data_IF_468561292949
#
_entry.id   IF_468561292949
#
_cell.length_a   1.000
_cell.length_b   1.000
_cell.length_c   1.000
_cell.angle_alpha   90.00
_cell.angle_beta   90.00
_cell.angle_gamma   90.00
#
_symmetry.space_group_name_H-M   'P 1'
#
loop_
_entity.id
_entity.type
_entity.pdbx_description
1 polymer ?
#
# COMPACT_ATOMS: atom_id res chain seq x y z
N UNK A 1 -8.75 2.04 25.86
CA UNK A 1 -7.57 2.15 25.40
C UNK A 1 -6.61 1.71 24.42
N UNK A 2 -6.13 1.17 22.59
CA UNK A 2 -5.51 0.35 22.44
C UNK A 2 -4.22 0.51 22.71
N UNK A 3 -4.00 -0.13 23.39
CA UNK A 3 -2.38 -0.88 23.72
C UNK A 3 -2.00 -2.05 22.93
N UNK A 4 -0.87 -1.79 22.53
CA UNK A 4 -0.09 -2.56 21.55
C UNK A 4 0.36 -3.61 22.87
N UNK A 5 -0.54 -4.39 23.08
CA UNK A 5 0.48 -5.73 23.84
C UNK A 5 1.37 -6.52 23.36
N UNK A 6 1.81 -6.47 22.31
CA UNK A 6 2.78 -7.30 21.93
C UNK A 6 3.63 -6.59 20.56
N UNK A 7 4.58 -6.71 20.19
CA UNK A 7 4.99 -6.36 19.23
C UNK A 7 6.58 -7.55 18.97
N UNK A 8 6.23 -8.08 17.52
CA UNK A 8 6.83 -9.12 16.74
C UNK A 8 8.82 -8.18 16.28
N UNK A 9 8.78 -8.73 17.16
CA UNK A 9 10.53 -8.23 16.80
C UNK A 9 10.94 -8.39 15.46
N UNK A 10 11.85 -7.72 14.83
CA UNK A 10 12.41 -7.29 13.43
C UNK A 10 13.97 -7.95 13.87
N UNK A 11 14.05 -8.31 12.22
CA UNK A 11 15.48 -8.67 12.37
C UNK A 11 16.84 -7.42 11.83
N UNK A 12 15.90 -6.61 11.52
CA UNK A 12 16.70 -5.26 11.01
C UNK A 12 15.78 -3.69 11.66
N UNK A 13 16.74 -2.70 11.12
CA UNK A 13 16.13 -1.44 12.25
C UNK A 13 14.84 -1.18 10.95
N UNK A 14 14.02 -0.75 11.89
CA UNK A 14 12.73 -0.44 11.39
C UNK A 14 12.39 0.91 11.17
N UNK A 15 12.73 1.50 9.67
CA UNK A 15 12.52 2.58 8.82
C UNK A 15 11.38 3.25 8.46
N UNK A 16 10.41 1.58 8.60
CA UNK A 16 9.33 3.27 8.37
C UNK A 16 8.19 2.12 9.26
N UNK A 17 7.10 2.90 9.60
CA UNK A 17 5.97 1.99 10.48
C UNK A 17 4.87 2.42 9.86
N UNK A 18 3.45 2.31 10.07
CA UNK A 18 2.34 2.73 10.05
C UNK A 18 1.20 1.92 10.84
N UNK A 19 0.24 2.32 11.51
CA UNK A 19 -0.64 1.46 12.43
C UNK A 19 -2.13 1.94 11.43
N UNK A 20 -2.84 0.55 11.36
CA UNK A 20 -4.57 0.70 10.46
C UNK A 20 -4.87 1.46 11.93
N UNK A 21 -6.22 2.38 11.22
CA UNK A 21 -6.53 3.17 12.25
C UNK A 21 -7.93 2.27 13.21
N UNK A 22 -8.62 1.45 12.40
CA UNK A 22 -9.52 0.20 12.86
C UNK A 22 -9.57 -1.36 13.32
N UNK A 23 -8.28 -1.89 12.74
CA UNK A 23 -7.62 -2.51 12.97
C UNK A 23 -6.85 -2.83 13.62
N UNK A 24 -6.59 -4.64 14.18
CA UNK A 24 -5.30 -4.62 15.09
C UNK A 24 -3.83 -4.56 14.88
N UNK A 25 -3.65 -4.01 13.32
CA UNK A 25 -2.44 -4.14 12.16
C UNK A 25 -1.66 -3.22 12.17
N UNK A 26 -0.41 -3.76 12.04
CA UNK A 26 0.83 -2.77 12.26
C UNK A 26 1.63 -3.53 10.59
N UNK A 27 1.76 -2.09 10.35
CA UNK A 27 3.11 -2.34 8.67
C UNK A 27 4.11 -2.08 8.92
N UNK A 28 5.70 -2.95 8.75
CA UNK A 28 6.52 -2.12 9.57
C UNK A 28 7.43 -2.53 8.01
N UNK A 29 8.49 -1.88 7.50
CA UNK A 29 9.53 -2.09 6.73
C UNK A 29 11.05 -1.66 7.45
N UNK A 30 11.77 -2.55 7.29
CA UNK A 30 13.54 -2.36 7.70
C UNK A 30 14.38 -1.86 6.60
N UNK A 31 15.47 -1.65 7.70
CA UNK A 31 16.51 -0.93 6.38
C UNK A 31 16.48 -1.93 5.57
N UNK A 32 16.91 -2.90 5.35
CA UNK A 32 16.72 -4.10 4.51
C UNK A 32 15.58 -4.40 3.34
N UNK A 33 14.49 -3.69 3.31
CA UNK A 33 13.31 -3.60 2.60
C UNK A 33 12.81 -4.61 3.00
N UNK A 34 12.91 -5.26 4.12
CA UNK A 34 11.83 -6.17 4.17
C UNK A 34 10.50 -5.95 5.47
N UNK A 35 9.47 -5.78 4.45
CA UNK A 35 8.11 -5.39 4.66
C UNK A 35 7.15 -6.54 5.43
N UNK A 36 6.51 -6.10 6.73
CA UNK A 36 5.93 -7.02 7.15
C UNK A 36 4.55 -6.31 8.04
N UNK A 37 3.16 -7.24 7.62
CA UNK A 37 2.05 -6.53 8.29
C UNK A 37 2.05 -7.70 9.49
N UNK A 38 1.40 -7.50 10.51
CA UNK A 38 1.16 -7.93 11.24
C UNK A 38 0.43 -7.54 12.24
N UNK A 39 -0.69 -8.45 12.75
CA UNK A 39 -1.55 -8.55 13.55
C UNK A 39 -1.14 -9.00 15.05
N UNK A 40 -1.70 -7.87 16.02
CA UNK A 40 -0.91 -8.22 17.31
C UNK A 40 -1.75 -8.36 18.27
N UNK A 41 -3.31 -8.43 18.00
CA UNK A 41 -4.95 -8.98 18.18
C UNK A 41 -4.31 -10.37 18.80
N UNK A 42 -3.37 -11.22 17.69
CA UNK A 42 -3.79 -12.27 16.85
C UNK A 42 -1.97 -13.19 17.34
N UNK A 43 -1.13 -12.37 17.33
CA UNK A 43 0.33 -12.25 17.41
C UNK A 43 0.84 -12.98 16.02
N UNK A 44 -0.09 -12.85 15.42
CA UNK A 44 0.42 -13.52 13.53
C UNK A 44 0.44 -12.80 12.49
N UNK A 45 1.37 -12.83 11.79
CA UNK A 45 1.69 -12.64 10.32
C UNK A 45 0.81 -12.68 9.52
N UNK A 46 0.28 -11.67 9.19
CA UNK A 46 -0.84 -11.25 7.84
C UNK A 46 -0.03 -11.62 6.53
N UNK A 47 1.24 -10.92 6.47
CA UNK A 47 2.40 -11.10 5.18
C UNK A 47 3.08 -10.10 5.25
N UNK A 48 4.10 -10.96 4.11
CA UNK A 48 5.75 -10.56 4.74
C UNK A 48 5.78 -10.36 2.99
N UNK A 49 7.35 -9.57 2.58
CA UNK A 49 7.90 -9.52 1.21
C UNK A 49 9.03 -8.83 1.58
N UNK A 50 10.13 -9.15 0.68
CA UNK A 50 11.40 -8.24 0.25
C UNK A 50 10.77 -7.42 -0.83
N UNK A 51 10.37 -6.20 -0.16
CA UNK A 51 9.93 -5.40 -1.47
C UNK A 51 11.07 -4.72 -2.52
N UNK A 52 12.08 -4.32 -2.00
CA UNK A 52 13.04 -4.13 -2.53
C UNK A 52 13.91 -4.68 -3.67
N UNK A 53 13.37 -6.19 -3.97
CA UNK A 53 13.94 -7.04 -4.47
C UNK A 53 13.07 -7.11 -5.97
N UNK A 54 12.66 -8.01 -6.75
CA UNK A 54 12.34 -8.61 -8.02
C UNK A 54 11.23 -10.16 -7.00
N UNK A 55 9.87 -9.78 -7.04
CA UNK A 55 9.28 -11.04 -7.08
C UNK A 55 8.80 -11.97 -8.56
N UNK A 56 9.39 -12.66 -8.28
CA UNK A 56 9.62 -14.16 -9.23
C UNK A 56 8.20 -14.49 -9.86
N UNK A 57 6.87 -14.79 -8.31
CA UNK A 57 5.88 -15.32 -8.64
C UNK A 57 4.85 -14.63 -8.99
N UNK A 58 5.03 -12.59 -8.34
CA UNK A 58 4.59 -11.86 -9.10
C UNK A 58 4.76 -11.51 -10.47
N UNK A 59 6.14 -11.95 -11.04
CA UNK A 59 6.34 -11.75 -12.29
C UNK A 59 5.67 -12.47 -13.11
N UNK A 60 5.84 -13.85 -12.77
CA UNK A 60 5.08 -15.03 -13.96
C UNK A 60 3.56 -14.68 -13.65
N UNK A 61 2.50 -14.29 -12.45
CA UNK A 61 1.50 -14.19 -12.60
C UNK A 61 0.99 -12.84 -13.29
N UNK A 62 1.79 -11.87 -13.42
CA UNK A 62 1.48 -10.69 -13.99
C UNK A 62 1.73 -11.28 -16.23
N UNK A 63 3.10 -11.93 -16.60
CA UNK A 63 3.19 -12.51 -17.50
C UNK A 63 1.82 -13.63 -17.68
N UNK A 64 1.28 -13.94 -16.96
CA UNK A 64 0.06 -15.12 -17.15
C UNK A 64 -1.31 -14.32 -17.25
N UNK A 65 -1.70 -13.23 -16.80
CA UNK A 65 -2.20 -12.38 -16.88
C UNK A 65 -2.51 -11.62 -18.43
N UNK A 66 -1.20 -11.52 -18.65
CA UNK A 66 -1.00 -10.59 -20.06
C UNK A 66 -1.54 -11.74 -21.22
N UNK A 67 -0.85 -12.64 -21.30
CA UNK A 67 -1.38 -13.80 -21.83
C UNK A 67 -2.86 -13.97 -21.89
N UNK A 68 -3.31 -14.43 -20.96
CA UNK A 68 -4.94 -14.17 -20.72
C UNK A 68 -5.19 -12.80 -21.68
N UNK A 69 -5.11 -12.05 -21.54
CA UNK A 69 -5.78 -10.64 -22.32
C UNK A 69 -4.62 -10.61 -23.91
N UNK A 70 -4.80 -11.33 -24.45
CA UNK A 70 -4.18 -11.34 -25.71
C UNK A 70 -3.37 -10.89 -26.15
N UNK A 71 -2.20 -10.34 -25.23
CA UNK A 71 -1.30 -9.56 -25.40
C UNK A 71 0.00 -10.03 -25.55
N UNK A 72 0.30 -10.61 -26.67
CA UNK A 72 1.26 -11.47 -27.36
C UNK A 72 2.92 -10.69 -27.37
N UNK A 73 3.08 -9.60 -27.59
CA UNK A 73 4.05 -8.82 -27.98
C UNK A 73 4.86 -8.38 -26.56
N UNK A 74 5.22 -9.29 -26.01
CA UNK A 74 5.99 -8.68 -24.20
C UNK A 74 7.88 -9.06 -24.82
N UNK A 75 7.83 -8.07 -25.46
CA UNK A 75 9.62 -7.98 -25.53
C UNK A 75 9.70 -7.44 -23.48
N UNK A 76 10.54 -8.68 -22.84
CA UNK A 76 10.74 -8.49 -21.85
C UNK A 76 11.18 -6.89 -20.63
N UNK A 77 10.53 -6.33 -20.11
CA UNK A 77 11.51 -5.20 -19.39
C UNK A 77 12.35 -5.80 -18.79
N UNK A 78 13.78 -5.25 -19.03
CA UNK A 78 14.88 -5.84 -18.29
C UNK A 78 14.53 -5.85 -16.71
N UNK A 79 15.20 -6.98 -16.12
CA UNK A 79 14.60 -7.25 -14.65
C UNK A 79 14.89 -6.48 -13.65
N UNK A 80 16.26 -5.45 -14.29
CA UNK A 80 16.43 -4.52 -13.29
C UNK A 80 15.04 -3.53 -12.94
N UNK A 81 14.73 -3.33 -14.07
CA UNK A 81 13.26 -2.35 -14.17
C UNK A 81 12.41 -2.73 -13.07
N UNK A 82 12.07 -3.73 -12.73
CA UNK A 82 11.26 -4.49 -12.01
C UNK A 82 11.90 -4.49 -10.65
N UNK A 83 13.49 -4.36 -10.31
CA UNK A 83 13.83 -4.27 -8.93
C UNK A 83 13.25 -2.85 -8.05
N UNK A 84 12.44 -3.35 -7.14
CA UNK A 84 11.75 -2.16 -6.32
C UNK A 84 12.93 -1.00 -5.90
N UNK A 85 14.28 -1.14 -5.13
CA UNK A 85 15.01 -0.42 -4.69
C UNK A 85 14.61 -0.36 -3.35
N UNK A 86 14.99 0.85 -2.39
CA UNK A 86 14.85 1.13 -0.97
C UNK A 86 13.23 1.22 -1.22
N UNK A 87 12.50 0.72 -0.03
CA UNK A 87 11.43 1.44 0.62
C UNK A 87 11.77 2.62 1.70
N UNK A 88 10.46 3.38 0.41
CA UNK A 88 10.23 4.54 0.51
C UNK A 88 9.09 5.13 1.66
N UNK A 89 7.95 4.64 1.52
CA UNK A 89 6.62 4.23 1.93
C UNK A 89 5.89 3.14 2.25
N UNK A 90 5.22 3.02 3.19
CA UNK A 90 4.08 1.73 3.73
C UNK A 90 2.84 3.35 3.61
N UNK A 91 1.96 2.66 2.98
CA UNK A 91 0.73 3.03 3.48
C UNK A 91 -0.38 2.12 3.71
N UNK A 92 -1.27 1.46 4.21
CA UNK A 92 -2.37 0.79 4.18
C UNK A 92 -3.59 1.81 3.31
N UNK A 93 -4.52 1.62 2.73
CA UNK A 93 -5.30 2.07 1.65
C UNK A 93 -6.90 1.67 1.52
N UNK A 94 -7.33 2.02 2.35
CA UNK A 94 -8.78 1.02 2.53
C UNK A 94 -10.28 2.36 3.25
N UNK A 95 -11.14 2.10 2.99
CA UNK A 95 -12.61 2.74 3.11
C UNK A 95 -11.99 3.58 4.64
N UNK A 96 -11.70 2.81 5.76
CA UNK A 96 -11.60 2.72 7.04
C UNK A 96 -10.06 3.70 6.80
N UNK A 97 -8.89 3.82 6.78
CA UNK A 97 -8.00 4.49 6.24
C UNK A 97 -8.29 6.08 5.73
N UNK A 98 -9.04 6.03 4.55
CA UNK A 98 -9.93 7.02 3.91
C UNK A 98 -10.76 8.03 4.28
N UNK A 99 -11.29 7.52 5.54
CA UNK A 99 -12.32 7.86 6.44
C UNK A 99 -11.87 8.72 7.74
N UNK A 100 -10.54 8.28 8.20
CA UNK A 100 -9.99 8.69 9.04
C UNK A 100 -9.20 9.79 8.74
N UNK A 101 -8.49 9.83 7.79
CA UNK A 101 -7.44 10.68 7.04
C UNK A 101 -8.91 11.93 6.53
N UNK A 102 -10.17 11.90 5.79
CA UNK A 102 -10.63 13.07 6.01
C UNK A 102 -11.01 13.61 7.36
N UNK A 103 -11.66 13.07 8.12
CA UNK A 103 -12.08 13.28 9.43
C UNK A 103 -11.08 14.16 10.11
N UNK A 104 -9.89 13.84 10.35
CA UNK A 104 -8.43 14.56 11.04
C UNK A 104 -8.39 15.76 9.88
N UNK A 105 -8.65 15.72 8.71
CA UNK A 105 -8.00 16.82 7.61
C UNK A 105 -9.41 18.27 7.83
N UNK A 106 -10.75 17.67 8.31
CA UNK A 106 -11.62 18.63 8.81
C UNK A 106 -11.38 18.75 10.29
N UNK A 107 -11.64 17.95 10.58
CA UNK A 107 -11.20 18.59 12.25
C UNK A 107 -10.21 19.75 12.23
N UNK A 108 -8.74 19.31 11.84
CA UNK A 108 -7.86 20.39 11.55
C UNK A 108 -8.37 21.62 11.05
N UNK A 109 -8.96 21.53 9.97
CA UNK A 109 -9.39 22.79 9.34
C UNK A 109 -10.44 23.69 9.75
N UNK A 110 -11.42 23.02 10.71
CA UNK A 110 -12.67 23.83 11.59
C UNK A 110 -11.83 24.61 12.74
N UNK A 111 -10.81 24.22 13.07
CA UNK A 111 -9.67 24.74 13.86
C UNK A 111 -9.06 26.08 13.44
N UNK A 112 -9.18 26.29 12.05
CA UNK A 112 -8.92 27.68 11.44
C UNK A 112 -10.55 28.51 11.01
N UNK A 113 -10.66 29.71 11.25
CA UNK A 113 -11.28 30.64 11.24
C UNK A 113 -11.41 31.08 9.86
N UNK A 114 -10.96 31.04 9.05
CA UNK A 114 -11.15 31.35 7.09
C UNK A 114 -12.09 30.17 6.59
N UNK A 115 -11.99 29.11 6.86
CA UNK A 115 -12.35 27.82 6.58
C UNK A 115 -13.65 27.38 5.59
N UNK A 116 -14.85 28.48 6.39
CA UNK A 116 -16.04 28.02 6.60
C UNK A 116 -16.92 27.86 5.39
N UNK A 117 -16.27 28.27 4.02
CA UNK A 117 -17.11 28.20 2.56
C UNK A 117 -16.68 26.95 1.64
N UNK A 118 -15.59 26.34 1.98
CA UNK A 118 -14.51 25.78 0.48
C UNK A 118 -14.99 24.08 1.24
N UNK A 119 -15.08 23.52 2.39
CA UNK A 119 -14.77 22.10 2.80
C UNK A 119 -15.98 21.06 2.25
N UNK A 120 -16.84 21.54 1.61
CA UNK A 120 -18.16 20.80 1.09
C UNK A 120 -17.66 19.57 0.02
N UNK A 121 -16.52 18.82 -0.27
CA UNK A 121 -16.16 18.04 -1.08
C UNK A 121 -17.07 16.97 -0.39
N UNK A 122 -18.18 16.38 -0.55
CA UNK A 122 -18.96 15.34 0.28
C UNK A 122 -18.12 13.97 0.03
N UNK A 123 -18.21 12.98 1.19
CA UNK A 123 -17.58 11.82 1.13
C UNK A 123 -18.28 11.43 -0.14
N UNK A 124 -17.29 10.82 -1.42
CA UNK A 124 -18.03 10.54 -2.51
C UNK A 124 -17.98 8.83 -2.12
N UNK A 125 -18.83 8.41 -2.28
CA UNK A 125 -18.58 6.82 -1.90
C UNK A 125 -17.47 6.49 -2.34
N UNK A 126 -16.73 5.43 -1.88
CA UNK A 126 -15.79 4.81 -2.11
C UNK A 126 -16.10 3.84 -3.40
N UNK A 127 -14.95 4.08 -4.47
CA UNK A 127 -15.28 3.08 -5.41
C UNK A 127 -15.21 1.74 -5.12
N UNK A 128 -16.36 1.46 -6.02
CA UNK A 128 -17.00 0.25 -5.34
C UNK A 128 -15.84 -1.44 -5.89
N UNK A 129 -14.71 -0.77 -6.09
CA UNK A 129 -13.59 -1.58 -6.43
C UNK A 129 -12.80 -1.57 -5.13
N UNK A 130 -13.18 -0.80 -4.20
CA UNK A 130 -12.02 -0.77 -2.50
C UNK A 130 -13.01 -1.10 -1.48
N UNK A 131 -14.63 -0.99 -1.46
CA UNK A 131 -15.30 -1.75 -0.50
C UNK A 131 -15.28 -2.89 -0.55
N UNK A 132 -14.62 -2.84 1.25
CA UNK A 132 -14.59 -4.23 1.88
C UNK A 132 -13.45 -4.85 1.47
N UNK A 133 -12.76 -4.10 0.85
CA UNK A 133 -10.57 -4.68 0.50
C UNK A 133 -10.24 -3.96 1.60
N UNK A 134 -8.81 -4.74 1.61
CA UNK A 134 -7.64 -4.29 2.72
C UNK A 134 -6.70 -3.77 1.88
N UNK A 135 -6.15 -2.90 1.14
CA UNK A 135 -5.14 -2.87 0.60
C UNK A 135 -3.78 -2.02 1.47
N UNK A 136 -2.54 -2.30 0.89
CA UNK A 136 -1.17 -1.80 1.63
C UNK A 136 -0.70 -1.70 0.08
N UNK A 137 -0.30 -0.16 0.22
CA UNK A 137 0.33 0.59 -0.92
C UNK A 137 2.19 0.60 -0.32
N UNK A 138 2.92 -0.14 -0.83
CA UNK A 138 4.54 -0.04 -0.57
C UNK A 138 5.11 0.55 -1.59
N UNK A 139 5.57 1.75 -1.55
CA UNK A 139 5.96 2.39 -2.13
C UNK A 139 7.51 2.64 -2.51
N UNK A 140 8.30 1.69 -3.08
CA UNK A 140 9.79 1.91 -3.62
C UNK A 140 10.67 2.94 -4.39
N UNK A 141 11.56 2.71 -4.30
CA UNK A 141 12.40 3.35 -5.72
C UNK A 141 12.18 3.22 -6.94
N UNK A 142 12.04 2.00 -7.25
CA UNK A 142 11.54 2.16 -8.65
C UNK A 142 10.06 1.49 -8.55
N UNK A 143 9.44 1.33 -8.12
CA UNK A 143 7.87 0.85 -8.26
C UNK A 143 6.86 0.76 -6.58
N UNK A 144 5.57 0.97 -7.31
CA UNK A 144 4.81 0.55 -6.00
C UNK A 144 4.20 -0.89 -5.89
N UNK A 145 4.20 -1.37 -4.78
CA UNK A 145 3.00 -2.64 -4.98
C UNK A 145 1.99 -2.28 -4.02
N UNK A 146 0.66 -2.97 -5.03
CA UNK A 146 -0.03 -2.66 -4.05
C UNK A 146 -0.70 -4.39 -3.68
N UNK A 147 -1.16 -4.31 -2.77
CA UNK A 147 -1.42 -5.69 -2.41
C UNK A 147 -2.58 -5.63 -1.67
N UNK A 148 -2.92 -6.55 -1.74
CA UNK A 148 -4.90 -6.64 -1.36
C UNK A 148 -4.24 -8.10 -0.46
N UNK A 149 -4.38 -7.71 0.92
CA UNK A 149 -4.65 -8.00 2.23
C UNK A 149 -5.41 -9.30 2.59
N UNK A 150 -6.85 -8.94 1.70
CA UNK A 150 -7.79 -9.93 1.78
C UNK A 150 -7.72 -11.52 0.83
N UNK A 151 -7.15 -10.80 -0.31
CA UNK A 151 -7.12 -12.30 -1.58
C UNK A 151 -5.37 -12.17 -1.55
N UNK A 152 -4.53 -11.89 -0.78
CA UNK A 152 -2.97 -12.12 -1.00
C UNK A 152 -2.40 -11.98 -1.87
N UNK A 153 -2.65 -11.13 -2.64
CA UNK A 153 -2.43 -10.84 -4.11
C UNK A 153 -1.97 -9.59 -3.95
N UNK A 154 -0.71 -9.65 -4.75
CA UNK A 154 0.20 -8.21 -5.17
C UNK A 154 -0.14 -7.62 -6.25
N UNK A 155 0.04 -6.50 -7.02
CA UNK A 155 0.53 -6.02 -8.65
C UNK A 155 1.91 -5.21 -7.72
N UNK A 156 2.83 -5.61 -8.58
CA UNK A 156 4.08 -4.36 -8.75
C UNK A 156 3.85 -3.63 -10.24
N UNK A 157 3.90 -2.01 -10.08
CA UNK A 157 3.24 -0.74 -10.87
C UNK A 157 4.65 -0.25 -10.95
N UNK A 158 5.58 -0.30 -11.85
CA UNK A 158 7.00 0.16 -12.08
C UNK A 158 6.74 1.71 -12.14
N UNK A 159 7.44 2.53 -11.69
CA UNK A 159 7.68 3.61 -11.71
C UNK A 159 7.62 4.64 -12.80
N UNK A 160 8.20 4.07 -13.80
CA UNK A 160 8.08 4.25 -15.26
C UNK A 160 6.45 4.53 -15.38
N UNK A 161 5.66 3.92 -15.21
CA UNK A 161 3.66 3.33 -15.35
C UNK A 161 2.84 4.26 -14.48
N UNK A 162 4.10 5.66 -13.67
CA UNK A 162 3.27 6.23 -12.53
C UNK A 162 3.81 7.68 -12.86
N UNK A 163 5.19 7.68 -13.54
CA UNK A 163 5.70 9.20 -13.35
C UNK A 163 5.01 9.38 -15.25
N UNK A 164 4.61 10.44 -15.55
CA UNK A 164 3.66 11.19 -16.35
C UNK A 164 2.36 10.63 -16.95
N UNK A 165 1.63 10.29 -16.11
CA UNK A 165 0.17 9.84 -16.75
C UNK A 165 -0.34 10.86 -15.82
N UNK A 166 -1.28 11.70 -16.43
CA UNK A 166 -2.17 12.27 -15.50
C UNK A 166 -3.86 11.42 -15.70
N UNK A 167 -3.87 11.48 -14.14
CA UNK A 167 -5.42 10.60 -13.95
C UNK A 167 -6.87 11.22 -14.16
N UNK A 168 -6.13 11.96 -15.67
CA UNK A 168 -7.64 12.91 -15.98
C UNK A 168 -8.03 11.35 -17.64
N UNK A 169 -9.18 10.57 -16.83
CA UNK A 169 -9.68 9.84 -18.08
C UNK A 169 -11.27 10.01 -17.40
#
# INVERSE_FOLDING_TARGET
MLRARAFRQTNGKIVKIQVHPTHPWIVTADDTDHVSVWNWEHRQVIYELKAGGVDERRLVGAKLEKLAEGDSDYKGKPTEAIRGGSVKQVRFYDDDVRYWQLWRNRSAAAESPSAVNHLTSGFTSPAPSTKGRHFLVICCENKAIFLDLVTMRGRDVPKSELDNRSLLW
#
